data_IF_176803320493
#
_entry.id   IF_176803320493
#
_cell.length_a   1.000
_cell.length_b   1.000
_cell.length_c   1.000
_cell.angle_alpha   90.00
_cell.angle_beta   90.00
_cell.angle_gamma   90.00
#
_symmetry.space_group_name_H-M   'P 1'
#
loop_
_entity.id
_entity.type
_entity.pdbx_description
1 polymer ?
#
# COMPACT_ATOMS: atom_id res chain seq x y z
N UNK A 1 61.48 73.11 57.24
CA UNK A 1 60.82 72.14 56.68
C UNK A 1 61.30 70.81 56.42
N UNK A 2 61.40 70.01 57.02
CA UNK A 2 62.46 68.40 56.71
C UNK A 2 61.19 68.05 55.16
N UNK A 3 61.51 67.76 54.27
CA UNK A 3 61.16 67.63 52.67
C UNK A 3 60.97 66.25 53.26
N UNK A 4 60.47 65.28 53.72
CA UNK A 4 59.87 64.17 53.61
C UNK A 4 58.66 63.85 53.10
N UNK A 5 58.72 62.96 51.67
CA UNK A 5 57.86 62.76 51.30
C UNK A 5 57.56 61.06 51.03
N UNK A 6 56.12 60.87 51.44
CA UNK A 6 56.08 59.17 51.52
C UNK A 6 55.01 59.19 50.13
N UNK A 7 55.38 58.12 49.38
CA UNK A 7 54.48 58.11 48.01
C UNK A 7 53.89 56.39 48.21
N UNK A 8 53.04 55.90 47.84
CA UNK A 8 52.70 54.47 47.57
C UNK A 8 52.45 54.43 46.26
N UNK A 9 52.47 53.15 45.76
CA UNK A 9 51.78 52.98 44.47
C UNK A 9 51.23 51.74 44.51
N UNK A 10 50.46 51.27 43.68
CA UNK A 10 49.65 50.75 43.34
C UNK A 10 49.40 49.85 41.81
N UNK A 11 50.11 48.52 41.57
CA UNK A 11 49.90 48.25 40.23
C UNK A 11 49.02 47.96 39.64
N UNK A 12 48.09 48.19 38.55
CA UNK A 12 46.92 47.64 37.77
C UNK A 12 47.48 47.19 36.92
N UNK A 13 47.32 45.77 36.91
CA UNK A 13 47.30 44.15 35.89
C UNK A 13 46.21 44.31 35.04
N UNK A 14 46.42 44.59 33.65
CA UNK A 14 45.29 43.81 32.94
C UNK A 14 45.14 42.63 32.51
N UNK A 15 43.92 42.06 32.50
CA UNK A 15 43.70 40.43 31.76
C UNK A 15 42.78 40.53 31.38
N UNK A 16 43.37 40.48 30.02
CA UNK A 16 42.78 40.49 28.31
C UNK A 16 42.83 39.03 27.56
N UNK A 17 42.20 38.51 27.33
CA UNK A 17 41.76 37.40 25.88
C UNK A 17 42.37 38.18 24.36
N UNK A 18 43.84 37.51 23.94
CA UNK A 18 44.89 37.96 23.07
C UNK A 18 44.05 36.91 22.00
N UNK A 19 43.70 35.95 22.16
CA UNK A 19 43.08 35.21 21.50
C UNK A 19 41.56 34.47 21.86
N UNK A 20 40.22 34.31 21.35
CA UNK A 20 39.41 33.46 21.93
C UNK A 20 39.96 31.98 21.60
N UNK A 21 40.65 32.14 20.55
CA UNK A 21 40.97 30.20 19.81
C UNK A 21 39.84 30.20 18.54
N UNK A 22 39.77 29.18 18.35
CA UNK A 22 39.05 28.77 17.34
C UNK A 22 38.24 27.58 17.26
N UNK A 23 37.11 27.15 16.91
CA UNK A 23 36.40 26.16 16.81
C UNK A 23 35.80 25.61 15.55
N UNK A 24 35.83 24.00 15.58
CA UNK A 24 35.05 23.34 14.24
C UNK A 24 34.34 22.60 14.06
N UNK A 25 33.53 22.36 13.02
CA UNK A 25 32.04 20.90 13.13
C UNK A 25 30.99 21.71 12.29
N UNK A 26 31.29 22.68 11.25
CA UNK A 26 30.25 23.03 10.64
C UNK A 26 29.81 21.81 9.79
N UNK A 27 28.45 21.37 9.83
CA UNK A 27 27.55 20.41 8.81
C UNK A 27 26.47 20.32 9.13
N UNK A 28 25.77 19.75 8.30
CA UNK A 28 24.18 19.32 7.83
C UNK A 28 23.55 17.82 8.88
N UNK A 29 22.95 17.96 9.22
CA UNK A 29 21.86 16.73 9.97
C UNK A 29 20.61 17.36 9.45
N UNK A 30 20.06 16.03 9.71
CA UNK A 30 18.72 15.50 9.20
C UNK A 30 17.72 15.97 10.71
N UNK A 31 16.58 16.57 10.48
CA UNK A 31 15.55 16.44 11.79
C UNK A 31 15.83 15.95 12.95
N UNK A 32 16.25 16.13 13.99
CA UNK A 32 15.75 15.64 15.01
C UNK A 32 17.12 14.35 15.35
N UNK A 33 18.18 14.74 14.07
CA UNK A 33 19.47 14.05 13.88
C UNK A 33 20.54 14.53 15.17
N UNK A 34 21.24 13.52 15.42
CA UNK A 34 22.19 14.02 16.14
C UNK A 34 23.69 14.35 15.39
N UNK A 35 24.41 15.71 15.73
CA UNK A 35 25.42 16.37 15.82
C UNK A 35 26.50 15.51 15.87
N UNK A 36 27.41 15.61 15.17
CA UNK A 36 29.02 14.92 15.50
C UNK A 36 29.67 16.03 16.49
N UNK A 37 30.73 15.67 17.13
CA UNK A 37 31.27 17.00 17.73
C UNK A 37 31.73 17.86 17.58
N UNK A 38 31.25 19.42 17.77
CA UNK A 38 32.08 20.78 17.83
C UNK A 38 33.63 20.30 18.36
N UNK A 39 34.13 20.70 17.77
CA UNK A 39 36.02 20.48 17.88
C UNK A 39 36.98 22.03 18.47
N UNK A 40 37.39 21.91 19.35
CA UNK A 40 38.59 23.20 19.57
C UNK A 40 39.47 22.80 18.23
N UNK A 41 39.70 23.97 17.32
CA UNK A 41 40.47 24.19 16.70
C UNK A 41 41.99 24.75 17.04
N UNK A 42 41.75 25.63 17.55
CA UNK A 42 43.45 26.10 18.27
C UNK A 42 42.64 27.02 19.80
N UNK A 43 43.11 26.27 20.78
CA UNK A 43 43.05 26.83 22.06
C UNK A 43 42.99 29.17 22.31
N UNK A 44 42.32 29.03 23.25
CA UNK A 44 42.28 30.14 23.66
C UNK A 44 43.36 30.78 24.67
N UNK A 45 44.21 32.44 24.27
CA UNK A 45 44.91 32.67 25.04
C UNK A 45 45.13 34.06 25.76
N UNK A 46 45.52 34.20 26.71
CA UNK A 46 45.67 35.61 27.45
C UNK A 46 46.85 36.35 27.29
N UNK A 47 46.82 37.40 27.80
CA UNK A 47 47.87 37.87 28.04
C UNK A 47 48.74 38.02 28.68
N UNK A 48 48.39 37.40 30.40
CA UNK A 48 48.88 37.52 31.30
C UNK A 48 48.80 35.95 31.43
N UNK A 49 50.11 34.84 31.77
CA UNK A 49 50.11 33.74 31.88
C UNK A 49 50.10 32.94 33.00
N UNK A 50 49.50 34.16 33.93
CA UNK A 50 49.25 33.91 35.48
C UNK A 50 47.28 33.40 35.48
N UNK A 51 47.17 33.77 34.21
CA UNK A 51 45.09 33.98 33.78
C UNK A 51 44.99 32.45 34.11
N UNK A 52 43.44 32.33 34.18
CA UNK A 52 43.25 30.83 34.44
C UNK A 52 41.82 31.26 33.33
N UNK A 53 42.37 30.07 31.92
CA UNK A 53 41.18 29.96 31.03
C UNK A 53 40.40 28.90 31.06
N UNK A 54 39.09 29.44 31.20
CA UNK A 54 38.15 28.06 31.13
C UNK A 54 36.84 28.31 29.75
N UNK A 55 36.02 27.66 29.52
CA UNK A 55 35.03 27.84 28.57
C UNK A 55 33.95 27.65 28.95
N UNK A 56 32.76 28.64 27.75
CA UNK A 56 31.08 28.46 28.06
C UNK A 56 30.26 28.23 26.47
N UNK A 57 30.17 26.98 25.75
CA UNK A 57 29.06 27.02 25.00
C UNK A 57 27.97 27.97 24.59
N UNK A 58 27.96 28.31 23.70
CA UNK A 58 26.42 29.08 23.46
C UNK A 58 25.80 28.61 22.39
N UNK A 59 24.32 28.44 22.21
CA UNK A 59 23.70 28.32 20.99
C UNK A 59 22.67 29.34 20.26
N UNK A 60 22.22 29.56 19.29
CA UNK A 60 21.46 30.47 18.86
C UNK A 60 20.60 29.70 17.58
N UNK A 61 19.52 30.15 17.12
CA UNK A 61 18.93 29.68 16.09
C UNK A 61 19.48 30.97 15.08
N UNK A 62 19.75 32.55 15.51
CA UNK A 62 20.07 33.37 14.70
C UNK A 62 21.70 33.13 14.71
N UNK A 63 22.20 33.24 13.28
CA UNK A 63 23.43 32.93 12.93
C UNK A 63 24.65 34.28 13.20
N UNK A 64 23.46 35.40 13.59
CA UNK A 64 24.67 36.42 14.35
C UNK A 64 24.64 36.30 15.65
N UNK A 65 24.34 36.07 16.16
CA UNK A 65 23.54 35.88 17.81
C UNK A 65 22.89 37.00 18.03
N UNK A 66 22.33 38.05 17.66
CA UNK A 66 21.95 38.87 18.26
C UNK A 66 20.53 39.04 18.63
N UNK A 67 19.58 37.79 18.96
CA UNK A 67 18.65 37.23 19.74
C UNK A 67 19.00 35.67 20.27
N UNK A 68 17.91 35.46 20.93
CA UNK A 68 17.47 33.91 21.51
C UNK A 68 19.16 33.48 21.51
N UNK A 69 19.89 33.92 22.40
CA UNK A 69 21.06 33.63 22.92
C UNK A 69 21.39 32.23 24.11
N UNK A 70 21.24 31.03 24.19
CA UNK A 70 21.37 30.24 25.21
C UNK A 70 22.34 30.04 25.29
N UNK A 71 23.18 30.44 26.71
CA UNK A 71 23.73 29.72 27.51
C UNK A 71 24.17 28.20 27.98
N UNK A 72 24.19 27.13 27.32
CA UNK A 72 24.44 25.93 27.46
C UNK A 72 24.97 25.21 28.73
N UNK A 73 24.01 24.80 29.82
CA UNK A 73 24.33 24.42 31.07
C UNK A 73 25.48 23.60 31.05
N UNK A 74 26.16 23.45 32.11
CA UNK A 74 27.32 22.36 31.72
C UNK A 74 28.47 22.02 30.08
N UNK A 75 27.91 22.72 29.77
CA UNK A 75 29.28 22.72 28.50
C UNK A 75 30.56 23.80 28.91
N UNK A 76 31.13 23.55 29.47
CA UNK A 76 32.48 24.05 29.87
C UNK A 76 33.80 23.62 29.47
N UNK A 77 33.79 22.50 28.29
CA UNK A 77 34.79 22.12 27.84
C UNK A 77 35.30 22.44 26.42
N UNK A 78 36.53 22.32 26.05
CA UNK A 78 36.88 22.74 24.64
C UNK A 78 36.00 22.34 23.72
N UNK A 79 35.86 21.01 23.74
CA UNK A 79 34.69 20.43 22.92
C UNK A 79 33.62 20.40 23.24
N UNK A 80 32.56 20.34 22.25
CA UNK A 80 30.66 20.22 22.68
C UNK A 80 30.33 19.03 21.68
N UNK A 81 29.67 18.47 22.18
CA UNK A 81 28.29 17.75 21.46
C UNK A 81 27.14 18.17 21.65
N UNK A 82 26.45 18.88 20.75
CA UNK A 82 25.25 18.89 20.74
C UNK A 82 24.19 17.72 20.63
N UNK A 83 23.04 18.11 21.98
CA UNK A 83 21.98 17.04 21.54
C UNK A 83 21.04 16.93 20.42
N UNK A 84 20.17 16.14 20.30
CA UNK A 84 19.22 16.20 18.61
C UNK A 84 18.98 17.70 18.43
N UNK A 85 18.91 18.06 17.17
CA UNK A 85 18.36 19.44 16.62
C UNK A 85 17.25 19.02 15.95
N UNK A 86 15.79 19.73 16.23
CA UNK A 86 14.67 19.83 15.37
C UNK A 86 14.72 21.42 14.35
N UNK A 87 15.84 22.28 14.53
CA UNK A 87 15.95 23.29 13.40
C UNK A 87 17.36 23.87 13.65
N UNK A 88 17.89 24.68 12.47
CA UNK A 88 19.21 25.29 12.44
C UNK A 88 19.77 25.31 13.34
N UNK A 89 20.90 25.28 14.19
CA UNK A 89 21.41 25.91 14.83
C UNK A 89 22.95 25.98 14.94
N UNK A 90 22.90 27.72 15.42
CA UNK A 90 24.43 28.08 15.85
C UNK A 90 24.84 27.83 16.79
N UNK A 91 26.71 27.73 17.24
CA UNK A 91 27.36 27.70 18.27
C UNK A 91 28.27 28.46 18.38
N UNK A 92 28.71 29.06 19.45
CA UNK A 92 30.12 29.66 19.67
C UNK A 92 30.75 29.61 21.25
N UNK A 93 31.54 29.14 21.19
CA UNK A 93 32.26 29.16 22.56
C UNK A 93 32.79 30.51 22.91
N UNK A 94 32.74 30.65 24.01
CA UNK A 94 33.07 32.26 24.71
C UNK A 94 34.42 31.32 26.03
N UNK A 95 35.66 32.05 25.47
CA UNK A 95 36.84 31.82 26.58
C UNK A 95 36.63 33.13 27.64
N UNK A 96 36.90 32.29 28.68
CA UNK A 96 37.16 33.32 30.04
C UNK A 96 37.82 33.51 30.70
N UNK A 97 38.73 34.10 30.57
CA UNK A 97 40.06 34.51 31.08
C UNK A 97 39.99 34.76 32.92
N UNK A 98 40.06 35.04 33.71
CA UNK A 98 40.18 34.80 35.07
C UNK A 98 41.56 35.17 35.84
N UNK A 99 41.66 36.60 36.51
CA UNK A 99 43.07 36.49 37.27
C UNK A 99 42.47 37.68 37.92
N UNK A 100 42.86 36.86 39.32
CA UNK A 100 42.70 38.22 40.41
C UNK A 100 41.53 37.77 41.16
N UNK A 101 40.74 37.28 40.53
CA UNK A 101 38.72 36.85 40.60
C UNK A 101 38.10 38.05 39.47
N UNK A 102 39.00 38.86 38.29
CA UNK A 102 38.66 39.73 37.61
C UNK A 102 38.14 38.71 36.04
N UNK A 103 37.01 38.25 36.04
CA UNK A 103 36.78 37.79 34.87
C UNK A 103 36.96 38.86 33.49
N UNK A 104 37.04 38.05 32.67
CA UNK A 104 37.30 38.98 31.11
C UNK A 104 36.94 38.11 30.09
N UNK A 105 36.12 38.15 28.79
CA UNK A 105 35.32 37.21 27.73
C UNK A 105 35.95 37.42 26.96
N UNK A 106 36.15 36.73 26.07
CA UNK A 106 35.86 36.77 23.97
C UNK A 106 35.28 35.71 23.50
N UNK A 107 34.66 35.59 22.56
CA UNK A 107 33.83 34.93 21.83
C UNK A 107 34.89 34.02 20.52
N UNK A 108 34.62 32.59 20.49
CA UNK A 108 35.13 32.70 19.20
C UNK A 108 34.12 32.58 17.45
N UNK A 109 34.68 32.12 16.79
CA UNK A 109 33.76 32.30 15.32
C UNK A 109 32.46 31.81 15.66
N UNK A 110 31.45 31.71 14.79
CA UNK A 110 30.03 30.78 15.05
C UNK A 110 30.39 29.61 14.28
N UNK A 111 30.05 28.25 14.48
CA UNK A 111 30.07 27.30 13.79
C UNK A 111 28.03 26.80 13.67
N UNK A 112 27.94 26.53 12.23
CA UNK A 112 26.28 25.93 12.17
C UNK A 112 26.11 24.22 11.98
N UNK A 113 25.69 24.14 12.23
CA UNK A 113 24.68 23.01 12.30
C UNK A 113 23.59 23.52 11.72
N UNK A 114 23.56 22.82 10.21
CA UNK A 114 22.30 22.72 9.83
C UNK A 114 21.44 21.85 9.46
N UNK A 115 20.14 21.71 10.11
CA UNK A 115 18.94 20.81 10.04
C UNK A 115 18.29 21.25 8.76
N UNK A 116 18.17 19.86 7.87
CA UNK A 116 17.61 19.54 6.50
C UNK A 116 16.38 18.49 6.91
N UNK A 117 14.83 19.22 6.63
CA UNK A 117 13.76 18.82 6.49
C UNK A 117 14.09 16.96 5.03
N UNK A 118 13.18 16.50 5.59
CA UNK A 118 12.84 15.27 4.66
C UNK A 118 12.52 15.92 3.26
N UNK A 119 12.33 15.44 2.13
CA UNK A 119 11.81 15.36 1.04
C UNK A 119 10.53 15.98 0.94
N UNK A 120 9.72 15.74 1.95
CA UNK A 120 7.79 15.39 2.04
C UNK A 120 7.73 14.68 0.98
N UNK A 121 6.46 14.77 0.45
CA UNK A 121 5.44 13.61 -0.07
C UNK A 121 4.31 13.09 -0.15
N UNK A 122 2.87 13.16 -0.88
CA UNK A 122 1.95 12.99 -0.57
C UNK A 122 1.70 11.15 -1.41
N UNK A 123 1.38 9.75 -0.82
CA UNK A 123 1.32 8.89 -1.24
C UNK A 123 0.05 9.07 -1.98
N UNK A 124 -0.32 8.16 -3.29
CA UNK A 124 -1.50 8.24 -3.82
C UNK A 124 -1.38 6.28 -3.93
N UNK A 125 -2.96 6.17 -4.41
CA UNK A 125 -3.31 4.67 -4.62
C UNK A 125 -3.93 4.77 -6.01
N UNK A 126 -3.24 4.39 -7.45
CA UNK A 126 -3.95 4.51 -8.37
C UNK A 126 -4.09 5.96 -9.05
N UNK A 127 -2.89 7.04 -8.37
CA UNK A 127 -3.08 7.98 -8.59
C UNK A 127 -4.38 8.88 -8.01
N UNK A 128 -4.61 8.43 -6.62
CA UNK A 128 -5.77 8.99 -6.13
C UNK A 128 -5.51 9.22 -4.46
N UNK A 129 -5.48 10.59 -4.26
CA UNK A 129 -5.33 10.19 -2.28
C UNK A 129 -6.55 9.53 -1.86
N UNK A 130 -6.27 8.68 -1.14
CA UNK A 130 -7.05 8.45 -0.45
C UNK A 130 -6.82 7.39 0.89
N UNK A 131 -7.58 7.49 2.16
CA UNK A 131 -7.08 7.39 3.35
C UNK A 131 -7.06 5.57 3.69
N UNK A 132 -8.17 5.56 2.91
CA UNK A 132 -8.63 3.62 2.61
C UNK A 132 -9.09 3.45 1.76
N UNK A 133 -9.09 2.00 0.70
CA UNK A 133 -9.48 1.95 -0.03
C UNK A 133 -9.89 0.29 0.04
N UNK A 134 -10.84 -0.29 -0.90
CA UNK A 134 -11.27 -1.82 -0.82
C UNK A 134 -11.05 -2.15 -2.48
N UNK A 135 -9.84 -3.19 -3.13
CA UNK A 135 -9.68 -3.37 -4.36
C UNK A 135 -9.90 -4.63 -4.32
N UNK A 136 -10.25 -5.00 -5.54
CA UNK A 136 -10.93 -6.56 -6.03
C UNK A 136 -9.60 -6.97 -6.40
N UNK A 137 -9.74 -8.42 -6.27
CA UNK A 137 -8.98 -9.61 -6.44
C UNK A 137 -7.87 -9.20 -7.56
N UNK A 138 -8.41 -8.87 -8.87
CA UNK A 138 -7.51 -8.58 -9.75
C UNK A 138 -7.24 -7.23 -10.45
N UNK A 139 -7.29 -6.17 -9.77
CA UNK A 139 -7.18 -5.05 -9.74
C UNK A 139 -5.83 -4.74 -9.79
N UNK A 140 -5.11 -3.79 -10.09
CA UNK A 140 -3.72 -3.35 -10.09
C UNK A 140 -3.32 -2.25 -8.72
N UNK A 141 -2.52 -2.63 -7.81
CA UNK A 141 -1.86 -1.98 -6.60
C UNK A 141 -1.12 -1.09 -7.13
N UNK A 142 -1.39 0.07 -7.38
CA UNK A 142 0.06 1.16 -7.93
C UNK A 142 0.20 2.37 -6.60
N UNK A 143 0.84 2.40 -6.29
CA UNK A 143 1.26 2.99 -5.19
C UNK A 143 2.35 4.01 -6.21
N UNK A 144 1.96 5.21 -5.93
CA UNK A 144 2.69 6.69 -6.24
C UNK A 144 2.94 7.99 -5.42
N UNK A 145 4.14 8.64 -5.71
CA UNK A 145 4.31 9.43 -4.91
C UNK A 145 4.19 11.05 -5.56
N UNK A 146 3.81 11.75 -4.85
CA UNK A 146 3.86 13.11 -5.50
C UNK A 146 4.06 14.30 -4.55
N UNK A 147 4.25 15.51 -5.46
CA UNK A 147 4.76 16.96 -4.13
C UNK A 147 6.13 17.15 -4.25
N UNK A 148 6.91 16.18 -4.79
CA UNK A 148 8.15 15.86 -4.44
C UNK A 148 9.04 16.79 -5.52
N UNK A 149 9.59 17.63 -4.99
CA UNK A 149 11.04 19.05 -5.95
C UNK A 149 11.83 17.23 -6.56
N UNK A 150 12.43 17.93 -7.32
CA UNK A 150 13.74 17.24 -7.85
C UNK A 150 13.73 15.91 -7.90
N UNK A 151 12.69 14.89 -8.32
CA UNK A 151 12.44 13.35 -8.47
C UNK A 151 13.46 13.00 -8.35
N UNK A 152 14.86 13.50 -9.80
CA UNK A 152 15.67 12.42 -10.63
C UNK A 152 16.63 12.46 -8.94
N UNK A 153 16.65 13.32 -8.04
CA UNK A 153 18.33 13.10 -7.02
C UNK A 153 17.17 12.44 -5.74
N UNK A 154 16.28 11.66 -6.03
CA UNK A 154 15.45 11.13 -4.80
C UNK A 154 14.96 9.77 -4.51
N UNK A 155 15.20 8.75 -3.48
CA UNK A 155 15.23 7.64 -3.56
C UNK A 155 14.08 7.36 -2.24
N UNK A 156 13.23 6.19 -2.91
CA UNK A 156 11.55 5.81 -2.60
C UNK A 156 11.96 4.44 -1.60
N UNK A 157 11.31 4.25 -0.48
CA UNK A 157 11.49 2.96 -0.29
C UNK A 157 9.78 2.60 0.34
N UNK A 158 9.22 1.55 -0.63
CA UNK A 158 7.86 1.29 -0.15
C UNK A 158 7.79 0.16 0.72
N UNK A 159 7.06 0.55 1.64
CA UNK A 159 6.67 -0.42 2.97
C UNK A 159 4.89 -0.55 3.08
N UNK A 160 5.04 -2.44 3.49
CA UNK A 160 3.69 -2.82 3.53
C UNK A 160 3.83 -2.83 5.02
N UNK A 161 2.68 -2.47 6.06
CA UNK A 161 2.81 -2.86 7.79
C UNK A 161 4.35 -2.24 8.35
N UNK A 162 4.65 -1.63 7.68
CA UNK A 162 5.97 -1.08 8.56
C UNK A 162 7.73 -2.17 7.55
N UNK A 163 6.84 -3.32 7.17
CA UNK A 163 8.11 -3.71 6.01
C UNK A 163 8.40 -3.34 4.65
N UNK A 164 9.88 -3.03 4.24
CA UNK A 164 9.78 -2.59 2.85
C UNK A 164 9.61 -3.59 2.13
N UNK A 165 9.47 -3.38 0.99
CA UNK A 165 8.66 -4.09 0.09
C UNK A 165 9.41 -3.72 -1.76
N UNK A 166 9.79 -2.56 -1.50
CA UNK A 166 10.85 -1.54 -2.78
C UNK A 166 11.36 -0.91 -2.35
N UNK A 167 12.37 -0.92 -2.63
CA UNK A 167 12.99 0.32 -2.93
C UNK A 167 13.38 0.73 -4.20
N UNK A 168 13.09 1.92 -4.65
CA UNK A 168 13.70 2.74 -5.81
C UNK A 168 13.66 4.26 -6.32
N UNK A 169 14.47 4.21 -7.41
CA UNK A 169 14.25 5.40 -8.06
C UNK A 169 12.84 6.43 -8.37
N UNK A 170 12.23 5.43 -8.69
CA UNK A 170 10.71 5.67 -9.46
C UNK A 170 9.73 6.49 -8.02
N UNK A 171 9.10 7.26 -8.68
CA UNK A 171 7.88 7.63 -7.67
C UNK A 171 7.14 6.68 -7.72
N UNK A 172 6.52 5.62 -8.40
CA UNK A 172 5.77 4.77 -8.46
C UNK A 172 6.36 3.35 -8.46
N UNK A 173 5.31 2.73 -7.63
CA UNK A 173 5.76 1.02 -7.79
C UNK A 173 4.43 0.06 -7.29
N UNK A 174 4.37 -0.97 -8.57
CA UNK A 174 3.29 -1.56 -8.48
C UNK A 174 3.36 -3.23 -7.96
N UNK A 175 2.59 -3.10 -6.59
CA UNK A 175 2.69 -4.45 -5.55
C UNK A 175 2.33 -5.38 -6.42
N UNK A 176 3.46 -6.61 -6.65
CA UNK A 176 3.03 -7.64 -7.11
C UNK A 176 2.05 -8.54 -5.83
N UNK A 177 1.04 -8.99 -6.61
CA UNK A 177 0.00 -10.11 -5.83
C UNK A 177 -0.21 -9.47 -4.65
N UNK A 178 -0.87 -8.23 -4.30
CA UNK A 178 -1.60 -7.89 -3.00
C UNK A 178 -2.66 -8.75 -2.60
N UNK A 179 -2.93 -8.76 -1.32
CA UNK A 179 -3.82 -9.89 -0.48
C UNK A 179 -4.22 -9.52 0.73
N UNK A 180 -5.28 -9.44 0.99
CA UNK A 180 -5.64 -9.21 2.55
C UNK A 180 -5.66 -7.30 2.51
N UNK A 181 -5.62 -7.40 4.20
CA UNK A 181 -5.45 -5.89 4.56
C UNK A 181 -4.21 -5.42 5.37
N UNK A 182 -3.43 -4.00 4.38
CA UNK A 182 -2.08 -3.92 4.60
C UNK A 182 -2.16 -2.63 4.68
N UNK A 183 -1.50 -1.92 5.59
CA UNK A 183 -0.90 -0.57 5.69
C UNK A 183 0.07 0.06 4.65
N UNK A 184 0.25 0.76 3.72
CA UNK A 184 1.07 0.95 2.77
C UNK A 184 1.86 2.41 3.07
N UNK A 185 3.16 2.73 2.85
CA UNK A 185 3.69 4.41 3.23
C UNK A 185 4.97 4.19 2.42
N UNK A 186 5.89 5.68 1.87
CA UNK A 186 6.66 5.22 1.55
C UNK A 186 7.74 6.71 2.06
N UNK A 187 9.18 6.04 2.79
CA UNK A 187 9.39 6.86 2.84
C UNK A 187 10.38 7.78 1.34
N UNK A 188 10.34 8.51 1.69
CA UNK A 188 10.94 9.34 0.58
C UNK A 188 12.82 10.25 0.96
N UNK A 189 13.59 9.70 0.52
CA UNK A 189 15.62 10.18 0.27
C UNK A 189 15.44 11.66 -0.15
N UNK A 190 15.87 12.60 0.38
CA UNK A 190 16.46 13.71 -0.53
C UNK A 190 17.87 13.46 -1.09
N UNK A 191 18.50 12.05 -1.23
CA UNK A 191 19.48 11.41 -2.27
C UNK A 191 18.97 10.39 -2.82
N UNK A 192 19.82 10.52 -4.12
CA UNK A 192 19.71 8.95 -4.65
C UNK A 192 20.26 7.99 -4.32
N UNK A 193 19.76 6.58 -4.71
CA UNK A 193 20.44 5.32 -4.54
C UNK A 193 21.94 4.88 -4.49
N UNK A 194 22.35 4.77 -3.49
CA UNK A 194 23.36 4.26 -3.72
C UNK A 194 23.94 2.99 -3.82
N UNK A 195 24.06 2.68 -5.21
CA UNK A 195 24.15 1.25 -5.98
C UNK A 195 22.62 1.14 -5.73
N UNK A 196 22.40 -0.43 -5.28
CA UNK A 196 20.97 -0.79 -5.29
C UNK A 196 20.31 -0.77 -3.88
N UNK A 197 20.84 0.29 -2.92
CA UNK A 197 19.95 0.59 -1.67
C UNK A 197 20.07 1.92 -1.41
N UNK A 198 19.38 2.16 -0.26
CA UNK A 198 19.36 3.87 0.15
C UNK A 198 20.55 4.32 0.78
N UNK A 199 20.87 5.75 0.54
CA UNK A 199 22.15 6.46 0.69
C UNK A 199 22.16 6.65 1.98
N UNK A 200 23.17 6.30 3.35
CA UNK A 200 22.92 6.54 4.67
C UNK A 200 23.34 8.05 4.87
N UNK A 201 23.53 8.83 4.39
CA UNK A 201 23.46 9.88 4.21
C UNK A 201 22.26 10.72 3.95
N UNK A 202 21.23 10.13 3.13
CA UNK A 202 20.32 10.81 3.10
C UNK A 202 19.13 11.00 4.05
N UNK A 203 18.42 12.21 4.23
CA UNK A 203 17.75 12.60 4.83
C UNK A 203 16.06 12.18 4.62
N UNK A 204 15.10 11.79 5.26
CA UNK A 204 14.06 10.88 4.93
C UNK A 204 12.74 11.77 5.42
N UNK A 205 11.27 11.88 4.80
CA UNK A 205 10.46 12.07 5.49
C UNK A 205 9.65 10.92 5.16
N UNK A 206 8.30 10.32 6.22
CA UNK A 206 7.24 9.33 5.69
C UNK A 206 6.16 10.26 4.82
N UNK A 207 5.68 9.70 3.77
CA UNK A 207 4.30 10.23 3.37
C UNK A 207 3.54 9.83 4.45
N UNK A 208 1.77 10.63 3.99
CA UNK A 208 0.78 9.41 4.26
C UNK A 208 0.74 8.30 4.38
N UNK A 209 -0.18 7.54 5.00
CA UNK A 209 -0.23 5.98 4.56
C UNK A 209 -1.62 5.77 4.42
N UNK A 210 -1.82 4.59 3.32
CA UNK A 210 -2.97 4.37 3.34
C UNK A 210 -3.31 3.12 3.70
N UNK A 211 -4.77 2.41 4.10
CA UNK A 211 -4.78 1.03 4.25
C UNK A 211 -6.08 0.39 2.77
N UNK A 212 -5.19 -0.47 2.79
CA UNK A 212 -6.01 -0.69 1.51
C UNK A 212 -6.20 -2.71 2.03
N UNK A 213 -7.22 -2.52 1.39
CA UNK A 213 -7.72 -4.32 1.68
C UNK A 213 -8.12 -4.79 0.37
N UNK A 214 -7.67 -5.80 0.10
CA UNK A 214 -8.17 -7.01 -1.08
C UNK A 214 -9.04 -7.72 -0.73
N UNK A 215 -10.41 -7.90 -1.40
CA UNK A 215 -11.30 -8.20 -1.17
C UNK A 215 -10.76 -9.97 -1.49
N UNK A 216 -11.66 -11.12 -0.85
CA UNK A 216 -11.82 -12.60 -1.30
C UNK A 216 -11.96 -12.22 -2.35
N UNK A 217 -11.54 -13.51 -3.43
CA UNK A 217 -12.17 -13.99 -4.27
C UNK A 217 -13.62 -14.58 -4.14
N UNK A 218 -14.97 -14.51 -4.89
CA UNK A 218 -15.75 -15.29 -4.42
C UNK A 218 -16.12 -16.26 -5.49
N UNK A 219 -16.27 -17.14 -5.00
CA UNK A 219 -16.42 -18.68 -5.89
C UNK A 219 -18.64 -18.25 -6.39
N UNK A 220 -18.81 -18.22 -7.49
CA UNK A 220 -20.44 -18.17 -8.11
C UNK A 220 -20.71 -19.48 -7.85
N UNK A 221 -21.79 -19.31 -7.17
CA UNK A 221 -22.90 -21.17 -7.15
C UNK A 221 -24.10 -21.02 -7.91
N UNK A 222 -23.98 -21.62 -9.30
CA UNK A 222 -25.35 -21.02 -9.89
C UNK A 222 -25.87 -23.10 -9.54
N UNK A 223 -27.02 -23.03 -9.39
CA UNK A 223 -28.21 -24.10 -9.60
C UNK A 223 -28.96 -23.55 -11.00
N UNK A 224 -29.10 -24.89 -11.09
CA UNK A 224 -29.45 -25.52 -12.72
C UNK A 224 -30.89 -25.93 -12.62
N UNK A 225 -32.19 -25.11 -12.14
CA UNK A 225 -33.28 -26.48 -11.80
C UNK A 225 -34.42 -26.63 -12.98
N UNK A 226 -34.92 -28.25 -12.97
CA UNK A 226 -35.42 -28.49 -14.12
C UNK A 226 -34.32 -29.54 -15.13
N UNK A 227 -33.08 -29.38 -14.79
CA UNK A 227 -31.94 -30.18 -14.91
C UNK A 227 -31.50 -30.68 -14.42
N UNK A 228 -31.18 -32.03 -14.36
CA UNK A 228 -30.34 -33.20 -13.26
C UNK A 228 -29.02 -33.33 -14.11
N UNK A 229 -27.85 -32.81 -13.46
CA UNK A 229 -26.75 -32.74 -13.77
C UNK A 229 -26.29 -31.83 -15.19
N UNK A 230 -27.02 -30.98 -15.17
CA UNK A 230 -27.22 -29.97 -16.75
C UNK A 230 -27.57 -30.51 -17.73
N UNK A 231 -28.38 -31.57 -17.49
CA UNK A 231 -29.33 -32.15 -18.54
C UNK A 231 -30.60 -31.97 -18.71
N UNK A 232 -31.42 -31.78 -19.46
CA UNK A 232 -32.84 -31.27 -19.19
C UNK A 232 -33.29 -31.76 -20.66
N UNK A 233 -34.87 -31.64 -20.74
CA UNK A 233 -35.40 -32.38 -21.81
C UNK A 233 -35.80 -30.91 -22.73
N UNK A 234 -35.79 -31.88 -24.00
CA UNK A 234 -35.80 -30.77 -25.14
C UNK A 234 -37.75 -29.30 -24.62
N UNK A 235 -37.65 -28.58 -24.86
CA UNK A 235 -38.64 -27.53 -24.48
C UNK A 235 -38.93 -27.41 -23.07
N UNK A 236 -38.03 -27.80 -22.32
CA UNK A 236 -38.67 -27.92 -20.64
C UNK A 236 -38.24 -26.09 -20.51
N UNK A 237 -39.04 -25.47 -19.64
CA UNK A 237 -38.28 -24.12 -19.18
C UNK A 237 -37.22 -24.28 -18.18
N UNK A 238 -36.01 -23.91 -18.13
CA UNK A 238 -35.03 -24.29 -17.60
C UNK A 238 -34.33 -23.03 -16.61
N UNK A 239 -34.61 -22.98 -15.52
CA UNK A 239 -33.98 -21.64 -14.29
C UNK A 239 -32.99 -21.99 -14.13
N UNK A 240 -32.35 -20.51 -13.70
CA UNK A 240 -31.25 -20.52 -13.52
C UNK A 240 -30.68 -19.64 -11.90
N UNK A 241 -30.37 -20.14 -11.28
CA UNK A 241 -30.41 -19.13 -9.70
C UNK A 241 -29.04 -19.34 -8.68
N UNK A 242 -28.48 -18.18 -8.86
CA UNK A 242 -27.53 -17.98 -8.12
C UNK A 242 -27.48 -17.82 -7.06
N UNK A 243 -27.11 -19.07 -6.06
CA UNK A 243 -27.12 -19.55 -4.51
C UNK A 243 -26.04 -18.71 -3.90
N UNK A 244 -25.01 -18.38 -4.02
CA UNK A 244 -24.16 -17.53 -4.01
C UNK A 244 -22.78 -17.10 -5.07
N UNK A 245 -22.51 -15.89 -4.36
CA UNK A 245 -22.48 -15.24 -3.72
C UNK A 245 -23.70 -14.24 -3.74
N UNK A 246 -24.41 -13.17 -2.57
CA UNK A 246 -25.75 -12.48 -3.31
C UNK A 246 -24.93 -11.13 -3.78
N UNK A 247 -25.46 -10.71 -4.76
CA UNK A 247 -25.18 -9.66 -5.75
C UNK A 247 -25.98 -8.58 -5.92
N UNK A 248 -25.68 -7.14 -5.61
CA UNK A 248 -26.13 -6.11 -6.74
C UNK A 248 -27.08 -6.03 -7.46
N UNK A 249 -26.22 -7.03 -8.44
CA UNK A 249 -26.64 -6.89 -10.16
C UNK A 249 -26.30 -8.41 -10.62
N UNK A 250 -27.05 -9.22 -11.22
CA UNK A 250 -27.07 -10.22 -11.99
C UNK A 250 -26.82 -10.01 -13.70
N UNK A 251 -25.95 -10.36 -14.28
CA UNK A 251 -25.83 -10.57 -15.63
C UNK A 251 -25.56 -11.64 -16.22
N UNK A 252 -26.96 -12.50 -16.73
CA UNK A 252 -27.04 -13.97 -17.15
C UNK A 252 -26.74 -13.73 -19.02
N UNK A 253 -26.28 -14.69 -19.16
CA UNK A 253 -26.19 -14.65 -20.65
C UNK A 253 -26.41 -16.40 -21.34
N UNK A 254 -27.13 -16.60 -22.33
CA UNK A 254 -27.29 -17.78 -23.21
C UNK A 254 -26.37 -17.50 -24.64
N UNK A 255 -25.35 -18.36 -24.53
CA UNK A 255 -24.37 -18.34 -25.66
C UNK A 255 -23.97 -17.20 -26.32
N UNK A 256 -23.52 -16.42 -25.25
CA UNK A 256 -23.04 -14.88 -25.09
C UNK A 256 -23.85 -14.05 -24.96
N UNK A 257 -24.78 -14.33 -25.90
CA UNK A 257 -26.45 -13.34 -25.66
C UNK A 257 -27.17 -12.52 -24.32
N UNK A 258 -27.41 -11.88 -23.99
CA UNK A 258 -27.95 -11.31 -23.20
C UNK A 258 -29.01 -11.88 -22.72
N UNK A 259 -29.20 -12.33 -21.39
CA UNK A 259 -30.79 -13.39 -20.97
C UNK A 259 -31.37 -12.62 -20.35
N UNK A 260 -30.74 -11.91 -19.66
CA UNK A 260 -30.87 -11.22 -18.13
C UNK A 260 -29.81 -10.14 -17.63
N UNK A 261 -30.25 -9.00 -17.34
CA UNK A 261 -29.10 -7.66 -16.45
C UNK A 261 -30.41 -6.88 -15.59
N UNK A 262 -29.90 -7.30 -14.32
CA UNK A 262 -30.88 -6.47 -13.56
C UNK A 262 -30.23 -7.14 -11.61
N UNK A 263 -31.31 -7.10 -10.69
CA UNK A 263 -31.31 -7.20 -9.08
C UNK A 263 -31.54 -8.68 -8.90
N UNK A 264 -32.15 -9.34 -9.73
CA UNK A 264 -32.52 -10.67 -9.68
C UNK A 264 -31.55 -11.94 -9.48
N UNK A 265 -31.56 -12.46 -9.54
CA UNK A 265 -30.58 -13.49 -8.41
C UNK A 265 -30.49 -14.88 -9.61
N UNK A 266 -32.27 -14.55 -10.41
CA UNK A 266 -33.19 -16.17 -10.66
C UNK A 266 -33.22 -15.57 -12.50
N UNK A 267 -32.86 -16.55 -12.93
CA UNK A 267 -33.68 -15.88 -14.52
C UNK A 267 -33.89 -18.03 -15.30
N UNK A 268 -34.53 -17.29 -16.22
CA UNK A 268 -34.91 -18.75 -16.62
C UNK A 268 -34.66 -18.55 -18.97
N UNK A 269 -35.39 -19.77 -18.98
CA UNK A 269 -35.20 -19.71 -20.62
C UNK A 269 -35.72 -21.49 -21.21
N UNK A 270 -36.27 -21.54 -22.25
CA UNK A 270 -36.77 -22.32 -23.06
C UNK A 270 -36.38 -22.54 -24.52
N UNK A 271 -35.52 -21.27 -25.00
CA UNK A 271 -35.10 -21.42 -26.06
C UNK A 271 -33.13 -21.96 -26.07
N UNK A 272 -33.17 -22.96 -25.06
CA UNK A 272 -31.84 -23.79 -24.82
C UNK A 272 -31.86 -24.95 -25.76
N UNK A 273 -30.38 -24.90 -26.58
CA UNK A 273 -29.86 -26.06 -27.37
C UNK A 273 -29.08 -26.94 -26.78
N UNK A 274 -28.70 -27.94 -27.26
CA UNK A 274 -27.86 -28.69 -26.96
C UNK A 274 -26.53 -27.99 -27.09
N UNK A 275 -25.71 -28.27 -25.58
CA UNK A 275 -24.29 -27.79 -25.24
C UNK A 275 -24.46 -26.36 -25.38
N UNK A 276 -25.51 -25.39 -25.21
CA UNK A 276 -25.48 -24.18 -24.71
C UNK A 276 -24.80 -23.80 -23.86
N UNK A 277 -24.29 -22.47 -23.70
CA UNK A 277 -23.51 -22.05 -22.33
C UNK A 277 -24.05 -21.13 -21.76
N UNK A 278 -24.74 -20.84 -20.43
CA UNK A 278 -25.22 -20.03 -19.48
C UNK A 278 -24.26 -19.82 -18.59
N UNK A 279 -23.91 -18.44 -19.18
CA UNK A 279 -23.01 -17.93 -17.64
C UNK A 279 -23.44 -16.64 -16.94
N UNK A 280 -23.35 -16.60 -15.81
CA UNK A 280 -23.59 -15.41 -14.98
C UNK A 280 -22.26 -14.46 -14.70
N UNK A 281 -22.19 -13.21 -14.69
CA UNK A 281 -21.55 -12.33 -13.52
C UNK A 281 -22.88 -12.05 -12.88
N UNK A 282 -21.82 -11.49 -11.45
CA UNK A 282 -22.58 -11.39 -10.30
C UNK A 282 -21.80 -10.07 -9.87
N UNK A 283 -22.62 -9.14 -9.66
CA UNK A 283 -21.63 -7.84 -8.69
C UNK A 283 -22.01 -8.07 -7.23
N UNK A 284 -20.65 -7.43 -6.77
CA UNK A 284 -20.85 -7.60 -5.47
C UNK A 284 -21.39 -6.37 -4.56
N UNK A 285 -21.71 -5.85 -3.72
CA UNK A 285 -21.78 -4.70 -2.85
C UNK A 285 -20.66 -4.09 -2.48
N UNK A 286 -19.67 -4.50 -2.80
CA UNK A 286 -18.36 -3.63 -2.66
C UNK A 286 -18.06 -3.17 -4.13
N UNK A 287 -18.60 -3.64 -5.33
CA UNK A 287 -18.03 -3.35 -6.77
C UNK A 287 -17.71 -4.15 -7.87
N UNK A 288 -16.75 -5.27 -6.59
CA UNK A 288 -16.18 -6.37 -7.30
C UNK A 288 -17.56 -7.21 -8.00
N UNK A 289 -17.00 -8.39 -9.04
CA UNK A 289 -17.33 -8.71 -9.97
C UNK A 289 -17.07 -10.78 -9.46
N UNK A 290 -17.86 -11.56 -9.92
CA UNK A 290 -17.19 -13.19 -10.04
C UNK A 290 -18.43 -13.64 -10.79
N UNK A 291 -17.85 -14.61 -11.55
CA UNK A 291 -18.25 -15.08 -12.62
C UNK A 291 -18.15 -16.61 -12.48
N UNK A 292 -19.47 -17.28 -13.31
CA UNK A 292 -19.35 -18.68 -13.53
C UNK A 292 -19.93 -18.85 -14.99
N UNK A 293 -19.98 -20.52 -15.33
CA UNK A 293 -20.81 -20.95 -16.46
C UNK A 293 -21.27 -22.27 -16.18
N UNK A 294 -22.10 -22.60 -16.82
CA UNK A 294 -22.77 -24.08 -16.96
C UNK A 294 -23.03 -24.46 -18.28
N UNK A 295 -22.14 -25.47 -19.03
CA UNK A 295 -22.73 -26.14 -20.24
C UNK A 295 -23.89 -27.33 -20.13
N UNK A 296 -25.40 -26.86 -20.95
CA UNK A 296 -26.49 -27.65 -20.77
C UNK A 296 -26.62 -28.64 -21.98
N UNK A 297 -26.78 -29.38 -21.45
CA UNK A 297 -26.69 -31.32 -22.43
C UNK A 297 -28.47 -31.25 -22.71
N UNK A 298 -29.35 -31.27 -23.34
CA UNK A 298 -30.28 -31.63 -24.30
C UNK A 298 -30.43 -32.89 -24.23
N UNK A 299 -31.33 -33.67 -23.76
CA UNK A 299 -32.04 -35.01 -23.81
C UNK A 299 -33.18 -35.39 -24.48
N UNK A 300 -33.32 -35.89 -25.97
CA UNK A 300 -34.23 -35.04 -26.47
C UNK A 300 -34.75 -37.19 -26.99
N UNK A 301 -35.64 -37.61 -27.33
CA UNK A 301 -35.51 -38.90 -27.89
C UNK A 301 -35.94 -38.17 -29.55
N UNK A 302 -34.74 -38.78 -30.36
CA UNK A 302 -34.78 -38.38 -31.65
C UNK A 302 -35.80 -39.59 -32.59
N UNK A 303 -35.92 -40.71 -31.69
CA UNK A 303 -36.93 -41.31 -32.63
C UNK A 303 -37.63 -42.28 -31.49
N UNK A 304 -38.79 -42.58 -31.47
CA UNK A 304 -39.81 -43.28 -30.32
C UNK A 304 -39.56 -44.52 -30.50
N UNK A 305 -39.18 -44.83 -32.04
CA UNK A 305 -38.69 -46.33 -32.35
C UNK A 305 -40.33 -46.58 -33.27
N UNK A 306 -40.77 -47.58 -33.73
CA UNK A 306 -41.88 -48.35 -34.46
C UNK A 306 -42.20 -49.47 -33.76
N UNK A 307 -43.71 -49.95 -33.79
CA UNK A 307 -43.94 -51.40 -33.27
C UNK A 307 -44.41 -51.84 -34.63
N UNK A 308 -44.77 -53.69 -34.32
CA UNK A 308 -45.06 -54.28 -35.69
C UNK A 308 -46.10 -55.42 -34.44
N UNK A 309 -47.02 -55.89 -35.61
CA UNK A 309 -47.84 -56.57 -34.59
C UNK A 309 -49.26 -56.45 -35.16
N UNK A 310 -49.55 -56.15 -35.96
CA UNK A 310 -50.94 -55.56 -36.57
C UNK A 310 -51.69 -57.04 -36.99
N UNK A 311 -52.74 -57.22 -36.28
CA UNK A 311 -53.28 -58.88 -36.55
C UNK A 311 -54.77 -58.63 -36.30
N UNK A 312 -55.78 -59.30 -36.58
CA UNK A 312 -57.05 -59.86 -36.92
C UNK A 312 -57.30 -60.64 -35.58
N UNK A 313 -58.15 -60.96 -34.82
CA UNK A 313 -58.41 -61.55 -33.37
C UNK A 313 -60.09 -62.29 -33.67
N UNK A 314 -60.40 -63.39 -33.56
CA UNK A 314 -61.59 -63.85 -33.22
C UNK A 314 -61.79 -63.08 -31.87
N UNK A 315 -63.54 -62.87 -31.94
CA UNK A 315 -63.85 -62.60 -29.97
C UNK A 315 -63.52 -63.36 -29.31
N UNK A 316 -63.12 -62.99 -28.56
CA UNK A 316 -62.12 -63.48 -26.94
C UNK A 316 -61.06 -64.50 -27.93
N UNK A 317 -59.95 -64.01 -29.03
CA UNK A 317 -58.96 -64.65 -29.15
C UNK A 317 -57.97 -63.80 -28.97
N UNK A 318 -57.15 -64.60 -28.55
CA UNK A 318 -55.38 -64.59 -27.86
C UNK A 318 -54.75 -63.74 -29.16
N UNK A 319 -54.64 -62.16 -28.89
CA UNK A 319 -53.31 -62.02 -29.42
C UNK A 319 -52.02 -62.40 -29.35
N UNK A 320 -51.33 -62.24 -30.69
CA UNK A 320 -50.00 -62.61 -30.44
C UNK A 320 -49.41 -60.94 -29.76
N UNK A 321 -47.89 -61.96 -29.34
CA UNK A 321 -47.10 -60.78 -29.37
C UNK A 321 -46.83 -59.13 -30.01
N UNK A 322 -47.37 -58.46 -29.54
CA UNK A 322 -46.49 -57.15 -30.17
C UNK A 322 -45.22 -56.96 -30.17
N UNK A 323 -44.39 -56.07 -31.05
CA UNK A 323 -42.52 -56.44 -30.71
C UNK A 323 -42.38 -54.78 -31.52
N UNK A 324 -41.07 -55.02 -30.92
CA UNK A 324 -40.36 -53.67 -31.72
C UNK A 324 -40.13 -53.94 -32.88
N UNK A 325 -40.07 -53.17 -34.15
CA UNK A 325 -39.81 -52.94 -35.21
C UNK A 325 -38.35 -52.18 -35.59
N UNK A 326 -38.28 -51.10 -34.58
CA UNK A 326 -37.44 -50.49 -34.44
C UNK A 326 -36.95 -49.77 -33.03
N UNK A 327 -35.96 -50.02 -32.52
CA UNK A 327 -35.97 -49.10 -30.98
C UNK A 327 -35.29 -47.87 -31.36
N UNK A 328 -36.13 -47.19 -30.01
CA UNK A 328 -35.84 -45.86 -29.86
C UNK A 328 -34.63 -45.22 -29.86
N UNK A 329 -34.45 -44.33 -30.14
CA UNK A 329 -32.94 -43.45 -29.98
C UNK A 329 -33.26 -42.24 -29.52
N UNK A 330 -32.29 -41.94 -29.11
CA UNK A 330 -32.00 -40.47 -28.06
C UNK A 330 -30.87 -40.05 -28.63
N UNK A 331 -31.03 -38.44 -28.34
CA UNK A 331 -29.83 -37.43 -28.80
C UNK A 331 -28.39 -37.58 -27.69
N UNK A 332 -28.62 -37.89 -26.93
CA UNK A 332 -27.57 -38.62 -25.92
C UNK A 332 -27.40 -39.69 -25.65
N UNK A 333 -26.57 -39.83 -26.30
CA UNK A 333 -25.87 -41.29 -26.42
C UNK A 333 -25.51 -42.64 -25.01
N UNK A 334 -25.71 -41.26 -23.76
CA UNK A 334 -25.62 -42.03 -22.65
C UNK A 334 -26.97 -42.26 -21.81
N UNK A 335 -28.07 -41.71 -22.59
CA UNK A 335 -29.17 -42.07 -22.09
C UNK A 335 -29.96 -43.07 -21.84
N UNK A 336 -30.76 -43.85 -20.70
CA UNK A 336 -31.28 -44.73 -20.37
C UNK A 336 -32.59 -44.67 -21.21
N UNK A 337 -32.86 -45.45 -22.54
CA UNK A 337 -34.53 -45.52 -22.92
C UNK A 337 -35.54 -46.65 -22.11
N UNK A 338 -36.36 -46.10 -21.40
CA UNK A 338 -37.66 -47.31 -21.14
C UNK A 338 -38.58 -46.96 -22.05
N UNK A 339 -39.26 -48.01 -21.92
CA UNK A 339 -40.63 -48.31 -22.18
C UNK A 339 -41.53 -48.22 -22.10
N UNK A 340 -42.96 -48.29 -22.11
CA UNK A 340 -44.47 -47.77 -21.30
C UNK A 340 -45.23 -48.19 -22.53
N UNK A 341 -46.27 -49.67 -22.65
CA UNK A 341 -47.06 -49.94 -23.67
C UNK A 341 -48.41 -49.26 -22.99
N UNK A 342 -49.27 -48.61 -23.96
CA UNK A 342 -50.42 -48.38 -23.66
C UNK A 342 -51.20 -48.70 -24.64
N UNK A 343 -52.65 -49.15 -24.60
CA UNK A 343 -53.84 -49.25 -25.32
C UNK A 343 -55.07 -48.15 -25.17
N UNK A 344 -55.33 -47.93 -26.03
CA UNK A 344 -56.77 -47.14 -26.15
C UNK A 344 -57.96 -47.81 -27.62
N UNK A 345 -59.25 -47.78 -27.21
CA UNK A 345 -60.23 -48.16 -28.37
C UNK A 345 -60.39 -47.47 -29.21
N UNK A 346 -59.55 -46.13 -29.24
CA UNK A 346 -59.81 -45.40 -30.14
C UNK A 346 -58.22 -45.25 -31.07
N UNK A 347 -58.73 -45.27 -32.24
CA UNK A 347 -57.22 -44.73 -33.26
C UNK A 347 -56.47 -43.75 -32.79
N UNK A 348 -57.15 -42.70 -31.97
CA UNK A 348 -56.16 -41.75 -32.00
C UNK A 348 -56.22 -41.79 -30.13
N UNK A 349 -54.94 -41.33 -29.73
CA UNK A 349 -54.38 -42.00 -28.35
C UNK A 349 -54.20 -40.29 -27.92
#
# INVERSE_FOLDING_TARGET
GNGCTASTSVTLIENTIDSPGTITGTQSICLDGQPTQLSNATTASATNASATITYQWQSSPNANFSADVTTIDGATSENYTPDPLSQTTYFRRLAVSVLNSKACTSTTDIVEVEVKDGPGGTLLLNGFNVGSETLCPDEDLILSVTGIADVANKSFEYRRGGVVINTSSSTSFEVPNPSGTANYSVFVYDMPLLGAGINPAACKSLTNSIVITIADEEVVQLDVTEAINNTYCSGDNVVFDVINPAGTNYEFKLNDQPLQNGPSATTSSTNITNNSIVSVIVTLANGCTASTSVTLIENTIDSPGTITGTQSICFNGQPTQLSNATTASATNASATISYQWQSSPNADF
#
